data_IF_097237905368
#
_entry.id   IF_097237905368
#
_cell.length_a   1.000
_cell.length_b   1.000
_cell.length_c   1.000
_cell.angle_alpha   90.00
_cell.angle_beta   90.00
_cell.angle_gamma   90.00
#
_symmetry.space_group_name_H-M   'P 1'
#
loop_
_entity.id
_entity.type
_entity.pdbx_description
1 polymer ?
#
# COMPACT_ATOMS: atom_id res chain seq x y z
N UNK A 1 -28.52 24.56 17.73
CA UNK A 1 -26.86 25.18 18.22
C UNK A 1 -25.52 23.70 17.84
N UNK A 2 -25.41 23.03 17.07
CA UNK A 2 -24.65 21.94 17.10
C UNK A 2 -23.52 21.38 15.82
N UNK A 3 -23.51 23.00 15.59
CA UNK A 3 -22.41 23.24 13.88
C UNK A 3 -21.12 22.09 14.31
N UNK A 4 -20.49 22.05 15.83
CA UNK A 4 -19.37 21.59 15.63
C UNK A 4 -19.18 20.22 15.25
N UNK A 5 -20.41 19.46 16.02
CA UNK A 5 -20.07 18.30 16.02
C UNK A 5 -20.14 17.80 14.81
N UNK A 6 -20.96 18.10 13.77
CA UNK A 6 -21.11 17.83 12.53
C UNK A 6 -19.77 17.91 11.47
N UNK A 7 -18.55 19.41 12.23
CA UNK A 7 -17.42 19.47 11.75
C UNK A 7 -16.54 18.08 12.20
N UNK A 8 -16.67 17.94 13.19
CA UNK A 8 -15.92 16.66 14.49
C UNK A 8 -15.68 15.31 13.17
N UNK A 9 -17.05 15.00 13.24
CA UNK A 9 -17.33 13.87 12.21
C UNK A 9 -16.98 13.94 11.24
N UNK A 10 -17.05 14.63 10.50
CA UNK A 10 -16.62 15.05 9.20
C UNK A 10 -14.89 14.41 9.07
N UNK A 11 -14.46 15.65 10.11
CA UNK A 11 -12.53 15.08 10.09
C UNK A 11 -12.16 13.64 10.35
N UNK A 12 -12.84 12.88 11.09
CA UNK A 12 -12.36 11.42 11.46
C UNK A 12 -13.40 10.56 10.49
N UNK A 13 -14.05 10.87 9.33
CA UNK A 13 -14.19 10.25 8.24
C UNK A 13 -12.95 10.43 6.83
N UNK A 14 -12.27 11.53 7.34
CA UNK A 14 -10.98 11.98 6.33
C UNK A 14 -10.08 10.78 6.75
N UNK A 15 -9.42 10.43 8.04
CA UNK A 15 -8.43 10.04 8.81
C UNK A 15 -8.45 8.31 8.33
N UNK A 16 -8.92 7.87 6.92
CA UNK A 16 -8.94 6.29 6.73
C UNK A 16 -7.49 5.65 6.00
N UNK A 17 -6.29 7.10 5.61
CA UNK A 17 -5.68 6.43 4.49
C UNK A 17 -4.40 5.92 5.94
N UNK A 18 -4.08 4.99 5.94
CA UNK A 18 -2.99 4.51 6.45
C UNK A 18 -1.92 4.33 5.61
N UNK A 19 -0.33 4.80 5.84
CA UNK A 19 0.42 3.92 4.87
C UNK A 19 0.38 2.67 4.81
N UNK A 20 0.60 1.64 5.63
CA UNK A 20 0.12 0.43 5.65
C UNK A 20 -1.05 0.19 4.73
N UNK A 21 -1.90 0.76 4.48
CA UNK A 21 -2.80 0.56 3.57
C UNK A 21 -2.78 0.32 2.21
N UNK A 22 -1.76 1.77 1.88
CA UNK A 22 -1.43 2.08 0.80
C UNK A 22 -0.30 1.55 0.49
N UNK A 23 0.35 0.87 0.69
CA UNK A 23 1.91 -0.19 0.66
C UNK A 23 0.92 -1.45 0.49
N UNK A 24 0.34 -2.10 0.88
CA UNK A 24 -0.46 -3.13 0.73
C UNK A 24 -1.25 -3.21 -0.97
N UNK A 25 -2.18 -1.86 -0.85
CA UNK A 25 -2.75 -1.89 -2.05
C UNK A 25 -2.11 -1.87 -3.55
N UNK A 26 -0.53 -1.04 -2.87
CA UNK A 26 0.72 -1.03 -4.13
C UNK A 26 1.21 -2.65 -4.27
N UNK A 27 1.14 -3.35 -3.62
CA UNK A 27 1.97 -4.77 -3.45
C UNK A 27 0.24 -5.66 -4.43
N UNK A 28 -0.55 -5.00 -3.84
CA UNK A 28 -1.29 -5.89 -4.48
C UNK A 28 -1.60 -5.67 -6.18
N UNK A 29 -1.33 -4.88 -6.91
CA UNK A 29 -1.68 -4.04 -7.61
C UNK A 29 -0.83 -4.34 -8.65
N UNK A 30 0.50 -4.23 -8.03
CA UNK A 30 1.87 -4.95 -8.83
C UNK A 30 1.78 -6.59 -9.05
N UNK A 31 1.35 -7.15 -8.28
CA UNK A 31 0.65 -8.77 -7.93
C UNK A 31 -0.11 -8.80 -8.94
N UNK A 32 -1.27 -8.16 -9.09
CA UNK A 32 -2.24 -8.41 -9.92
C UNK A 32 -2.09 -7.97 -11.80
N UNK A 33 -0.98 -6.91 -11.95
CA UNK A 33 -0.39 -6.67 -13.08
C UNK A 33 0.74 -7.73 -13.64
N UNK A 34 1.43 -8.18 -12.77
CA UNK A 34 2.31 -9.22 -13.11
C UNK A 34 1.66 -10.44 -13.69
N UNK A 35 0.50 -10.68 -12.94
CA UNK A 35 -0.33 -12.06 -13.37
C UNK A 35 -1.37 -11.96 -14.50
N UNK A 36 -1.50 -10.71 -14.64
CA UNK A 36 -2.30 -10.09 -16.07
C UNK A 36 -1.40 -10.09 -17.45
N UNK A 37 -0.11 -9.61 -17.28
CA UNK A 37 1.15 -9.70 -17.83
C UNK A 37 1.81 -11.23 -18.14
N UNK A 38 1.81 -12.18 -17.65
CA UNK A 38 2.54 -13.54 -17.67
C UNK A 38 1.65 -14.37 -18.78
N UNK A 39 2.78 -14.60 -19.76
CA UNK A 39 2.41 -14.96 -20.96
C UNK A 39 2.38 -16.45 -21.03
N UNK A 40 3.56 -17.50 -19.64
CA UNK A 40 3.53 -18.42 -19.57
C UNK A 40 3.21 -19.15 -18.45
N UNK A 41 2.39 -20.08 -17.84
CA UNK A 41 2.51 -21.30 -16.56
C UNK A 41 3.69 -20.75 -15.75
N UNK A 42 4.86 -20.64 -15.96
CA UNK A 42 6.03 -20.46 -15.08
C UNK A 42 6.36 -18.92 -14.94
N UNK A 43 5.83 -18.15 -15.61
CA UNK A 43 5.52 -16.85 -15.24
C UNK A 43 4.47 -16.55 -14.55
N UNK A 44 3.42 -17.43 -14.72
CA UNK A 44 2.15 -16.89 -13.72
C UNK A 44 2.15 -17.32 -12.19
N UNK A 45 3.31 -18.57 -12.01
CA UNK A 45 3.58 -19.02 -11.02
C UNK A 45 4.76 -18.27 -9.82
N UNK A 46 5.63 -17.84 -10.74
CA UNK A 46 6.74 -16.73 -10.49
C UNK A 46 6.12 -15.45 -9.58
N UNK A 47 4.82 -14.76 -10.47
CA UNK A 47 3.95 -14.10 -9.81
C UNK A 47 3.31 -14.32 -8.69
N UNK A 48 2.91 -15.74 -8.44
CA UNK A 48 2.44 -16.04 -7.37
C UNK A 48 3.41 -15.88 -5.74
N UNK A 49 4.57 -16.92 -6.53
CA UNK A 49 5.61 -17.02 -5.41
C UNK A 49 6.55 -15.94 -5.28
N UNK A 50 6.11 -14.64 -6.07
CA UNK A 50 7.34 -13.61 -5.83
C UNK A 50 7.22 -13.22 -4.01
N UNK A 51 8.31 -13.63 -2.87
CA UNK A 51 8.44 -12.38 -2.33
C UNK A 51 8.34 -11.46 -2.08
N UNK A 52 7.36 -10.75 -1.24
CA UNK A 52 7.43 -9.02 -1.08
C UNK A 52 8.36 -9.10 0.72
N UNK A 53 8.68 -7.96 0.51
CA UNK A 53 9.07 -7.22 1.33
C UNK A 53 8.06 -6.77 2.57
N UNK A 54 8.63 -6.73 3.82
CA UNK A 54 7.66 -6.34 4.81
C UNK A 54 6.92 -4.96 4.90
N UNK A 55 5.90 -4.54 5.07
CA UNK A 55 5.45 -2.87 5.65
C UNK A 55 6.87 -2.42 6.15
N UNK A 56 7.20 -3.17 7.11
CA UNK A 56 8.73 -2.19 7.94
C UNK A 56 10.37 -2.02 7.44
N UNK A 57 10.37 -3.23 6.91
CA UNK A 57 11.63 -2.88 5.87
C UNK A 57 11.32 -1.98 4.85
N UNK A 58 10.25 -2.08 4.45
CA UNK A 58 9.51 -0.91 3.41
C UNK A 58 9.78 0.72 3.58
N UNK A 59 9.44 0.93 5.03
CA UNK A 59 9.13 2.22 5.86
C UNK A 59 10.56 2.42 6.39
N UNK A 60 11.19 1.19 6.58
CA UNK A 60 12.80 1.51 7.15
C UNK A 60 13.35 2.15 5.64
N UNK A 61 13.82 1.54 4.67
CA UNK A 61 14.43 2.19 3.45
C UNK A 61 13.79 3.48 2.88
N UNK A 62 12.34 3.67 2.92
CA UNK A 62 11.83 4.63 2.63
C UNK A 62 12.18 5.91 3.81
N UNK A 63 12.19 5.39 5.15
CA UNK A 63 13.05 6.75 5.96
C UNK A 63 14.93 6.67 5.83
N UNK A 64 15.18 5.83 4.91
CA UNK A 64 16.74 6.28 5.10
C UNK A 64 17.04 6.89 3.76
N UNK A 65 15.72 7.07 2.70
CA UNK A 65 16.28 7.43 1.11
C UNK A 65 15.94 8.96 1.75
N UNK A 66 14.38 9.08 2.63
CA UNK A 66 14.18 10.55 2.51
C UNK A 66 14.72 11.28 3.39
N UNK A 67 15.34 10.76 4.54
CA UNK A 67 15.94 11.57 5.61
C UNK A 67 17.57 11.64 5.10
N UNK A 68 17.86 11.40 4.27
CA UNK A 68 19.17 11.85 3.44
C UNK A 68 19.40 13.54 2.80
N UNK A 69 18.50 13.93 3.35
CA UNK A 69 18.12 15.63 2.94
C UNK A 69 18.34 16.28 4.45
#
# INVERSE_FOLDING_TARGET
MNKPFYLLFTAILLSGCTNQSLYESGQNYQKSKCIQEAQTAEQHKQCLTQERQSFKEYEQERQEVIGKK
#
